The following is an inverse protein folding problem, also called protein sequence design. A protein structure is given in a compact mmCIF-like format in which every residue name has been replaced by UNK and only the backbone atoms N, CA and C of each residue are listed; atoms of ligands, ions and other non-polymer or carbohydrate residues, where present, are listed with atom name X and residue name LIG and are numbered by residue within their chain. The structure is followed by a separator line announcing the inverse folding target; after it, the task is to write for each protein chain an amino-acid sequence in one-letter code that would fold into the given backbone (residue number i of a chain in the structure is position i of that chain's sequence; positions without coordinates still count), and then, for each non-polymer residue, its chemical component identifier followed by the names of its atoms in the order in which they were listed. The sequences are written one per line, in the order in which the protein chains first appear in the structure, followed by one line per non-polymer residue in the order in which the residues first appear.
data_IF_096144649113
#
_entry.id   IF_096144649113
#
_cell.length_a   1.000
_cell.length_b   1.000
_cell.length_c   1.000
_cell.angle_alpha   90.00
_cell.angle_beta   90.00
_cell.angle_gamma   90.00
#
_symmetry.space_group_name_H-M   'P 1'
#
loop_
_entity.id
_entity.type
_entity.pdbx_description
1 polymer ?
#
# COMPACT_ATOMS: atom_id res chain seq x y z
N UNK A 1 -17.62 -2.74 7.94
CA UNK A 1 -16.30 -2.30 7.12
C UNK A 1 -15.95 -1.01 7.79
N UNK A 2 -14.43 -0.74 7.66
CA UNK A 2 -13.82 0.48 7.72
C UNK A 2 -12.85 0.86 7.11
N UNK A 3 -12.98 2.17 6.31
CA UNK A 3 -12.21 2.31 5.31
C UNK A 3 -11.53 3.82 5.10
N UNK A 4 -9.96 4.05 4.65
CA UNK A 4 -9.23 4.84 4.86
C UNK A 4 -9.04 5.72 4.03
N UNK A 5 -9.92 6.05 2.97
CA UNK A 5 -10.24 6.30 1.11
C UNK A 5 -9.46 7.60 1.19
N UNK A 6 -8.57 8.05 1.70
CA UNK A 6 -7.60 9.23 1.94
C UNK A 6 -6.08 8.25 1.55
N UNK A 7 -5.93 6.98 1.64
CA UNK A 7 -5.13 6.00 1.19
C UNK A 7 -4.60 6.16 -0.37
N UNK A 8 -5.91 6.28 -1.50
CA UNK A 8 -6.06 6.06 -2.97
C UNK A 8 -6.25 7.66 -3.48
N UNK A 9 -7.12 8.40 -2.86
CA UNK A 9 -7.20 9.53 -3.21
C UNK A 9 -5.71 10.84 -3.25
N UNK A 10 -4.85 10.53 -2.20
CA UNK A 10 -4.00 11.48 -2.26
C UNK A 10 -2.72 10.58 -3.03
N UNK A 11 -2.33 9.43 -2.69
CA UNK A 11 -0.90 9.54 -3.47
C UNK A 11 -1.76 9.48 -5.43
N UNK A 12 -3.25 8.81 -5.55
CA UNK A 12 -3.42 9.28 -7.13
C UNK A 12 -3.34 10.92 -7.51
N UNK A 13 -2.82 11.79 -6.48
CA UNK A 13 -2.89 13.36 -6.70
C UNK A 13 -1.06 13.66 -6.96
N UNK A 14 -0.14 12.47 -6.54
CA UNK A 14 1.02 12.78 -6.39
C UNK A 14 1.46 13.54 -5.09
N UNK A 15 0.73 13.20 -3.97
CA UNK A 15 0.63 14.23 -3.08
C UNK A 15 1.46 13.04 -1.42
N UNK A 16 3.12 13.27 -2.01
CA UNK A 16 3.60 12.73 -0.28
C UNK A 16 3.09 12.57 1.22
N UNK A 17 3.31 13.83 1.30
CA UNK A 17 2.71 14.06 2.81
C UNK A 17 1.34 14.13 3.36
N UNK A 18 0.76 13.98 2.16
CA UNK A 18 -0.88 13.39 1.91
C UNK A 18 -1.19 11.86 2.64
N UNK A 19 -0.50 11.73 1.61
CA UNK A 19 -0.44 9.89 1.59
C UNK A 19 0.14 9.26 2.46
N UNK A 20 0.87 9.91 3.44
CA UNK A 20 1.86 9.48 4.71
C UNK A 20 0.92 9.36 6.10
N UNK A 21 0.14 10.60 5.86
CA UNK A 21 -1.06 11.04 6.83
C UNK A 21 -1.50 9.82 7.12
N UNK A 22 -2.52 9.90 5.38
CA UNK A 22 -3.89 9.15 5.22
C UNK A 22 -3.20 7.30 6.09
N UNK A 23 -2.29 6.61 5.51
CA UNK A 23 -1.11 5.60 6.07
C UNK A 23 -0.89 5.71 7.61
N UNK A 24 -0.77 6.67 8.15
CA UNK A 24 -0.73 6.41 9.71
C UNK A 24 -1.99 7.07 9.59
N UNK A 25 -3.14 6.95 9.47
CA UNK A 25 -4.27 6.91 9.99
C UNK A 25 -4.64 5.56 9.86
N UNK A 26 -4.62 5.09 8.54
CA UNK A 26 -5.00 3.48 8.55
C UNK A 26 -4.34 2.86 9.81
N UNK A 27 -2.83 3.13 9.84
CA UNK A 27 -2.28 2.15 10.79
C UNK A 27 -2.90 2.09 12.38
N UNK A 28 -2.82 3.43 12.81
CA UNK A 28 -4.07 3.57 13.88
C UNK A 28 -5.25 3.32 14.02
N UNK A 29 -6.26 3.26 12.92
CA UNK A 29 -7.68 2.63 13.16
C UNK A 29 -7.08 0.86 12.72
N UNK A 30 -6.20 0.81 12.58
CA UNK A 30 -5.69 -1.22 12.87
C UNK A 30 -5.46 -1.35 14.44
N UNK A 31 -4.46 -0.48 14.71
CA UNK A 31 -4.45 -0.26 16.09
C UNK A 31 -5.94 -0.58 16.93
N UNK A 32 -6.87 0.29 16.70
CA UNK A 32 -8.14 -0.10 17.61
C UNK A 32 -8.95 -1.24 17.18
N UNK A 33 -8.72 -1.49 16.07
CA UNK A 33 -9.25 -2.85 15.51
C UNK A 33 -8.65 -3.80 16.57
N UNK A 34 -7.20 -3.82 16.57
CA UNK A 34 -6.89 -5.13 17.48
C UNK A 34 -7.13 -4.88 18.94
N UNK A 35 -7.42 -3.05 19.53
CA UNK A 35 -7.60 -3.63 20.63
C UNK A 35 -8.72 -4.09 20.88
N UNK A 36 -9.86 -3.72 19.76
CA UNK A 36 -11.33 -4.02 19.97
C UNK A 36 -10.99 -5.94 20.00
N UNK A 37 -10.20 -6.35 19.32
CA UNK A 37 -9.98 -8.23 18.73
C UNK A 37 -9.66 -8.50 20.24
N UNK A 38 -8.67 -7.57 21.16
CA UNK A 38 -8.23 -8.50 22.30
C UNK A 38 -9.06 -8.66 23.73
N UNK A 39 -10.49 -7.20 23.37
CA UNK A 39 -11.90 -7.74 24.32
C UNK A 39 -12.03 -8.48 24.01
N UNK A 40 -12.74 -8.81 22.44
CA UNK A 40 -13.54 -9.85 22.27
C UNK A 40 -13.07 -11.02 21.48
N UNK A 41 -12.57 -11.78 21.58
CA UNK A 41 -11.80 -13.23 20.95
C UNK A 41 -12.73 -13.66 19.97
N UNK A 42 -14.28 -13.62 19.91
CA UNK A 42 -14.72 -14.45 18.64
C UNK A 42 -14.96 -13.16 18.03
N UNK A 43 -13.98 -12.76 17.12
CA UNK A 43 -14.00 -11.70 16.26
C UNK A 43 -13.12 -12.18 14.89
N UNK A 44 -13.15 -11.83 13.89
CA UNK A 44 -12.29 -11.60 12.80
C UNK A 44 -12.22 -10.10 12.58
N UNK A 45 -10.55 -10.07 12.54
CA UNK A 45 -10.05 -8.82 12.06
C UNK A 45 -9.22 -9.01 10.85
N UNK A 46 -9.53 -8.64 9.30
CA UNK A 46 -9.04 -9.13 7.86
C UNK A 46 -8.77 -7.64 7.35
N UNK A 47 -7.53 -7.43 6.81
CA UNK A 47 -6.83 -6.02 6.65
C UNK A 47 -6.43 -6.14 5.35
N UNK A 48 -6.73 -5.51 4.22
CA UNK A 48 -6.29 -5.29 2.60
C UNK A 48 -6.51 -4.20 1.79
N UNK A 49 -5.92 -3.74 0.69
CA UNK A 49 -6.29 -2.45 0.11
C UNK A 49 -7.14 -3.36 -1.17
N UNK A 50 -8.08 -2.52 -2.35
CA UNK A 50 -8.26 -2.91 -3.13
C UNK A 50 -7.99 -2.96 -4.27
N UNK A 51 -6.59 -1.95 -4.13
CA UNK A 51 -5.75 -1.49 -5.28
C UNK A 51 -4.26 -1.11 -4.78
N UNK A 52 -3.29 -0.76 -5.64
CA UNK A 52 -1.95 0.32 -5.45
C UNK A 52 -2.12 1.62 -6.26
N UNK A 53 -2.65 2.70 -5.16
CA UNK A 53 -3.04 4.15 -5.97
C UNK A 53 -1.64 5.07 -6.01
N UNK A 54 -1.58 5.34 -7.39
CA UNK A 54 -0.37 5.89 -7.54
C UNK A 54 1.41 5.45 -7.90
N UNK A 55 1.24 3.80 -6.93
CA UNK A 55 2.62 3.35 -6.95
C UNK A 55 3.85 3.76 -6.36
N UNK A 56 3.63 4.63 -5.12
CA UNK A 56 4.68 5.63 -4.61
C UNK A 56 5.81 4.62 -4.04
N UNK A 57 6.88 5.25 -4.55
CA UNK A 57 8.00 4.44 -4.36
C UNK A 57 8.94 5.20 -3.44
N UNK A 58 9.91 4.76 -2.34
CA UNK A 58 10.63 4.90 -1.66
C UNK A 58 12.12 5.63 -2.10
N UNK A 59 12.81 6.65 -1.90
CA UNK A 59 14.07 6.51 -2.54
C UNK A 59 14.44 7.13 -1.28
N UNK A 60 15.95 6.06 -0.35
CA UNK A 60 16.69 6.36 0.30
C UNK A 60 18.23 6.33 0.07
N UNK A 61 19.28 7.07 0.44
CA UNK A 61 18.84 7.94 0.69
C UNK A 61 18.09 9.00 -0.44
N UNK A 62 17.70 10.69 0.13
CA UNK A 62 16.89 11.12 -0.56
C UNK A 62 17.70 11.91 -1.61
N UNK A 63 17.44 11.67 -3.00
CA UNK A 63 18.56 12.57 -4.18
C UNK A 63 18.20 13.87 -3.96
N UNK A 64 19.41 14.95 -3.18
CA UNK A 64 19.18 16.11 -2.73
C UNK A 64 19.89 17.28 -4.20
N UNK A 65 19.45 17.90 -4.39
CA UNK A 65 20.72 19.42 -5.18
C UNK A 65 21.79 19.86 -4.60
N UNK A 66 22.06 20.92 -4.19
CA UNK A 66 23.38 21.30 -3.81
C UNK A 66 22.64 22.57 -2.62
N UNK A 67 21.47 22.75 -2.41
CA UNK A 67 20.82 23.52 -1.33
C UNK A 67 20.32 22.30 -0.33
N UNK A 68 20.22 20.90 -1.10
CA UNK A 68 19.81 19.63 0.32
C UNK A 68 18.58 19.77 0.46
N UNK A 69 17.59 20.53 -0.91
CA UNK A 69 16.54 19.73 -1.52
C UNK A 69 16.11 18.85 -1.89
N UNK A 70 15.08 18.27 -1.82
CA UNK A 70 14.76 16.82 -2.81
C UNK A 70 14.41 17.10 -4.12
N UNK A 71 15.19 16.52 -5.06
CA UNK A 71 15.43 16.83 -6.59
C UNK A 71 14.75 15.48 -7.41
N UNK A 72 15.56 15.05 -8.58
CA UNK A 72 14.90 13.79 -9.12
C UNK A 72 15.41 12.46 -9.01
N UNK A 73 15.16 11.66 -9.85
CA UNK A 73 15.89 10.33 -9.81
C UNK A 73 16.07 10.39 -11.41
N UNK A 74 16.92 9.58 -11.70
CA UNK A 74 17.52 9.48 -13.00
C UNK A 74 17.09 8.48 -13.50
N UNK A 75 16.49 8.39 -14.59
CA UNK A 75 16.10 6.89 -15.70
C UNK A 75 16.92 7.23 -16.62
N UNK A 76 16.07 6.09 -17.83
CA UNK A 76 16.89 5.82 -19.17
C UNK A 76 15.79 5.31 -19.77
N UNK A 77 14.11 6.13 -20.04
CA UNK A 77 13.46 5.60 -20.93
C UNK A 77 14.03 5.19 -21.82
N UNK A 78 13.63 4.46 -22.46
CA UNK A 78 13.86 4.04 -24.41
C UNK A 78 12.96 5.20 -24.94
N UNK A 79 13.58 6.01 -26.21
CA UNK A 79 13.44 6.47 -27.03
C UNK A 79 13.49 7.94 -26.40
N UNK A 80 14.02 8.70 -25.47
CA UNK A 80 14.56 9.74 -25.24
C UNK A 80 15.64 9.75 -24.94
N UNK A 81 15.91 11.00 -25.76
CA UNK A 81 17.88 11.19 -26.23
C UNK A 81 18.56 11.08 -25.05
N UNK A 82 19.40 9.86 -24.70
CA UNK A 82 20.12 9.63 -23.61
C UNK A 82 21.60 10.24 -23.09
N UNK A 83 21.70 11.64 -24.12
CA UNK A 83 22.63 12.90 -24.01
C UNK A 83 21.96 13.36 -22.85
N UNK A 84 20.75 13.61 -22.49
CA UNK A 84 19.84 13.88 -21.45
C UNK A 84 19.25 13.17 -20.46
N UNK A 85 20.28 12.90 -19.00
CA UNK A 85 19.84 12.59 -17.23
C UNK A 85 18.16 12.80 -18.04
N UNK A 86 17.28 11.70 -17.87
CA UNK A 86 15.52 12.03 -17.85
C UNK A 86 15.52 11.93 -15.96
N UNK A 87 15.14 13.14 -15.55
CA UNK A 87 14.68 13.31 -14.18
C UNK A 87 13.09 13.07 -13.57
N UNK A 88 12.63 11.99 -13.19
CA UNK A 88 11.63 11.79 -12.39
C UNK A 88 11.27 12.77 -11.14
N UNK A 89 10.86 13.99 -11.34
CA UNK A 89 10.80 14.83 -9.93
C UNK A 89 10.14 13.68 -8.62
N UNK A 90 10.78 13.63 -7.51
CA UNK A 90 10.19 13.46 -6.34
C UNK A 90 9.95 14.09 -5.56
N UNK A 91 8.66 14.05 -4.63
CA UNK A 91 8.47 14.99 -3.45
C UNK A 91 9.38 14.75 -2.13
N UNK A 92 9.51 15.72 -1.55
CA UNK A 92 10.22 15.91 -0.40
C UNK A 92 9.10 16.11 1.13
N UNK A 93 9.37 16.55 1.88
CA UNK A 93 8.21 17.19 2.81
C UNK A 93 7.08 18.06 2.70
N UNK A 94 6.81 18.48 2.04
CA UNK A 94 5.91 19.66 1.51
C UNK A 94 5.53 19.48 -0.29
N UNK A 95 6.25 18.67 -0.72
CA UNK A 95 6.30 18.15 -2.29
C UNK A 95 7.53 18.15 -2.53
N UNK A 96 7.61 18.77 -4.09
CA UNK A 96 8.86 18.75 -5.15
C UNK A 96 9.40 19.77 -4.44
N UNK A 97 10.73 19.93 -4.31
CA UNK A 97 11.79 21.09 -4.14
C UNK A 97 11.90 21.47 -3.09
N UNK A 98 11.06 20.53 -1.61
CA UNK A 98 11.55 20.75 -0.48
C UNK A 98 12.63 19.70 0.43
N UNK A 99 12.83 20.00 1.71
CA UNK A 99 13.29 18.92 2.42
C UNK A 99 13.25 17.80 2.52
N UNK A 100 13.89 16.58 2.38
CA UNK A 100 13.79 15.14 2.37
C UNK A 100 12.79 14.84 3.79
N UNK A 101 11.83 13.84 3.99
CA UNK A 101 11.34 13.53 4.82
C UNK A 101 12.68 12.62 5.69
N UNK A 102 12.50 13.03 7.12
CA UNK A 102 13.17 12.11 8.35
C UNK A 102 12.85 10.92 8.81
N UNK A 103 13.14 9.66 8.44
CA UNK A 103 12.79 8.69 9.34
C UNK A 103 13.05 8.96 10.95
N UNK A 104 12.08 8.36 12.10
CA UNK A 104 12.84 8.25 13.28
C UNK A 104 14.16 7.41 13.23
N UNK A 105 15.02 7.05 14.43
CA UNK A 105 16.30 6.34 14.31
C UNK A 105 15.94 5.17 14.10
N UNK A 106 16.87 4.29 13.34
CA UNK A 106 16.44 2.99 13.45
C UNK A 106 17.25 2.52 14.74
N UNK A 107 17.34 1.18 15.11
CA UNK A 107 17.88 0.71 16.46
C UNK A 107 19.19 0.51 16.66
N UNK A 108 19.65 1.30 15.86
CA UNK A 108 21.39 1.44 16.04
C UNK A 108 21.67 3.42 16.13
N UNK A 109 20.41 3.73 16.16
CA UNK A 109 20.47 5.32 16.37
C UNK A 109 20.57 5.76 14.92
N UNK A 110 20.09 5.90 13.98
CA UNK A 110 20.57 5.94 12.58
C UNK A 110 19.71 6.75 12.28
N UNK A 111 18.99 7.95 11.46
CA UNK A 111 18.26 8.55 10.87
C UNK A 111 18.46 8.44 9.32
N UNK A 112 17.72 8.21 8.54
CA UNK A 112 17.58 8.20 7.05
C UNK A 112 16.90 8.94 6.58
N UNK A 113 17.49 9.76 5.93
CA UNK A 113 16.40 10.82 5.05
C UNK A 113 16.12 10.20 3.89
N UNK A 114 14.72 10.21 3.03
CA UNK A 114 13.80 9.82 1.85
C UNK A 114 13.39 10.75 1.43
N UNK A 115 12.99 10.24 -0.20
CA UNK A 115 11.81 10.98 -0.99
C UNK A 115 11.15 9.78 -1.53
N UNK A 116 9.52 10.10 -1.82
CA UNK A 116 8.62 9.78 -2.57
C UNK A 116 8.60 10.19 -4.24
N UNK A 117 9.00 9.06 -4.90
CA UNK A 117 8.54 8.83 -6.05
C UNK A 117 7.27 8.12 -6.66
N UNK A 118 6.58 8.76 -8.06
CA UNK A 118 5.74 8.67 -8.83
C UNK A 118 5.93 8.10 -9.90
N UNK A 119 5.38 6.35 -10.44
CA UNK A 119 5.10 6.30 -11.71
C UNK A 119 4.10 7.04 -12.43
N UNK A 120 2.75 7.45 -11.86
CA UNK A 120 1.69 7.81 -12.46
C UNK A 120 0.47 8.02 -10.97
N UNK A 121 -0.93 8.70 -11.40
CA UNK A 121 -1.68 8.98 -10.82
C UNK A 121 -2.91 7.95 -10.39
N UNK A 122 -2.64 6.69 -11.59
CA UNK A 122 -3.14 5.82 -11.84
C UNK A 122 -3.30 4.40 -10.48
N UNK A 123 -4.94 3.45 -10.49
CA UNK A 123 -4.69 2.47 -9.54
C UNK A 123 -3.72 1.53 -10.24
N UNK A 124 -2.81 0.88 -9.71
CA UNK A 124 -2.30 -0.03 -10.47
C UNK A 124 -2.02 -1.57 -9.89
N UNK A 125 -2.01 -2.40 -10.28
CA UNK A 125 -1.51 -3.90 -9.93
C UNK A 125 -0.21 -4.19 -8.95
N UNK A 126 -0.21 -2.96 -7.93
CA UNK A 126 0.77 -2.86 -6.95
C UNK A 126 0.34 -4.73 -6.08
N UNK A 127 2.14 -4.83 -4.71
CA UNK A 127 2.01 -6.02 -4.11
C UNK A 127 1.22 -5.59 -2.82
N UNK A 128 -0.08 -5.94 -3.40
CA UNK A 128 -1.50 -5.69 -2.26
C UNK A 128 -1.00 -7.35 -1.34
N UNK A 129 -0.67 -6.15 0.39
CA UNK A 129 -0.65 -7.12 1.71
C UNK A 129 -2.35 -7.35 2.25
N UNK A 130 -2.53 -8.73 2.44
CA UNK A 130 -3.69 -9.00 3.30
C UNK A 130 -3.15 -9.55 4.50
N UNK A 131 -3.58 -9.37 5.75
CA UNK A 131 -3.27 -9.89 7.07
C UNK A 131 -4.62 -10.23 7.74
N UNK A 132 -4.55 -11.33 8.50
CA UNK A 132 -5.85 -11.78 9.85
C UNK A 132 -5.00 -11.77 10.80
N UNK A 133 -6.13 -11.47 11.90
CA UNK A 133 -6.15 -12.12 13.02
C UNK A 133 -7.49 -12.49 13.63
N UNK A 134 -7.34 -13.12 14.54
CA UNK A 134 -8.49 -13.41 16.03
C UNK A 134 -9.17 -14.63 14.58
N UNK A 135 -10.90 -15.06 15.16
CA UNK A 135 -11.44 -15.81 15.04
C UNK A 135 -11.31 -16.34 13.31
N UNK A 136 -10.86 -17.70 13.04
CA UNK A 136 -10.89 -17.93 11.32
C UNK A 136 -9.75 -17.15 11.14
N UNK A 137 -8.88 -16.68 11.19
CA UNK A 137 -7.32 -15.96 10.64
C UNK A 137 -6.51 -17.11 10.24
N UNK A 138 -6.39 -18.00 11.08
CA UNK A 138 -5.56 -19.45 10.53
C UNK A 138 -6.37 -19.84 9.00
N UNK A 139 -6.92 -19.95 8.28
CA UNK A 139 -7.33 -19.67 7.42
C UNK A 139 -7.05 -19.46 6.10
N UNK A 140 -6.42 -18.17 6.36
CA UNK A 140 -4.99 -17.58 5.16
C UNK A 140 -4.06 -18.09 5.54
N UNK A 141 -3.58 -18.90 6.51
CA UNK A 141 -2.11 -19.60 6.39
C UNK A 141 -2.41 -21.21 5.60
N UNK A 142 -3.62 -21.27 5.45
CA UNK A 142 -4.05 -23.04 5.43
C UNK A 142 -4.87 -22.79 4.18
N UNK A 143 -6.05 -22.28 3.73
CA UNK A 143 -6.91 -22.43 2.80
C UNK A 143 -6.53 -21.23 1.50
N UNK A 144 -5.85 -19.97 2.35
CA UNK A 144 -5.96 -18.95 0.93
C UNK A 144 -3.89 -18.42 1.35
N UNK A 145 -3.32 -19.78 1.31
CA UNK A 145 -1.53 -19.40 1.96
C UNK A 145 -1.04 -19.46 0.30
N UNK A 146 -1.23 -19.91 -0.92
CA UNK A 146 -0.58 -19.76 -2.39
C UNK A 146 -0.84 -18.37 -2.79
N UNK A 147 -2.40 -18.28 -2.63
CA UNK A 147 -2.68 -17.03 -3.52
C UNK A 147 -3.90 -16.88 -2.49
N UNK A 148 -4.06 -15.32 -2.55
CA UNK A 148 -5.12 -14.90 -2.00
C UNK A 148 -5.81 -13.87 -3.47
N UNK A 149 -7.18 -14.50 -3.50
CA UNK A 149 -7.64 -13.12 -4.58
C UNK A 149 -8.75 -12.30 -3.62
N UNK A 150 -9.17 -11.69 -4.53
CA UNK A 150 -9.94 -10.08 -3.67
C UNK A 150 -11.33 -10.85 -3.35
N UNK A 151 -11.82 -11.60 -4.31
CA UNK A 151 -12.92 -12.62 -3.88
C UNK A 151 -12.79 -13.49 -2.54
N UNK A 152 -11.99 -14.20 -1.92
CA UNK A 152 -11.41 -14.61 -1.00
C UNK A 152 -11.50 -14.38 0.10
N UNK A 153 -11.62 -12.68 0.29
CA UNK A 153 -11.61 -11.76 1.21
C UNK A 153 -13.63 -12.12 2.17
N UNK A 154 -14.49 -12.52 0.85
CA UNK A 154 -15.33 -12.28 1.01
C UNK A 154 -15.74 -14.02 1.37
N UNK A 155 -14.87 -15.30 1.08
CA UNK A 155 -14.92 -16.10 1.39
C UNK A 155 -14.59 -16.58 3.14
N UNK A 156 -13.51 -15.90 3.32
CA UNK A 156 -12.94 -15.95 4.71
C UNK A 156 -14.36 -14.97 5.59
N UNK A 157 -15.01 -14.00 5.42
CA UNK A 157 -15.58 -13.40 5.78
C UNK A 157 -16.95 -14.51 6.34
N UNK A 158 -17.17 -14.80 5.12
CA UNK A 158 -18.70 -16.25 4.80
C UNK A 158 -18.07 -16.84 5.82
N UNK A 159 -17.56 -17.81 5.83
CA UNK A 159 -16.76 -18.91 6.70
C UNK A 159 -16.78 -18.72 8.08
N UNK A 160 -16.38 -17.27 8.42
CA UNK A 160 -16.50 -16.96 9.65
C UNK A 160 -17.74 -16.50 10.49
N UNK A 161 -19.04 -15.93 9.62
CA UNK A 161 -20.20 -15.75 9.53
C UNK A 161 -20.48 -16.53 9.93
N UNK A 162 -20.94 -17.77 9.19
CA UNK A 162 -21.83 -18.61 9.03
C UNK A 162 -21.69 -20.00 9.09
N UNK A 163 -20.28 -20.13 9.53
CA UNK A 163 -18.95 -21.74 9.83
C UNK A 163 -19.03 -22.50 8.03
N UNK A 164 -19.56 -21.71 7.10
CA UNK A 164 -18.93 -22.64 5.65
C UNK A 164 -18.38 -21.60 5.07
N UNK A 165 -16.96 -22.79 4.28
CA UNK A 165 -15.97 -22.23 3.57
C UNK A 165 -16.85 -22.18 1.84
N UNK A 166 -16.92 -21.28 1.57
CA UNK A 166 -17.60 -21.29 -0.30
C UNK A 166 -16.31 -21.46 -0.81
N UNK A 167 -16.73 -22.62 -1.66
CA UNK A 167 -15.68 -23.01 -3.05
C UNK A 167 -14.94 -21.55 -3.58
N UNK A 168 -14.09 -22.26 -4.35
CA UNK A 168 -13.19 -20.84 -5.27
C UNK A 168 -14.08 -20.25 -5.93
N UNK A 169 -14.05 -19.10 -6.15
CA UNK A 169 -14.52 -18.15 -7.19
C UNK A 169 -13.86 -18.83 -9.04
N UNK A 170 -13.91 -19.56 -8.98
CA UNK A 170 -13.25 -20.32 -10.43
C UNK A 170 -14.36 -19.40 -11.42
N UNK A 171 -14.50 -18.56 -12.02
CA UNK A 171 -14.86 -17.99 -13.26
C UNK A 171 -15.42 -19.05 -14.10
N UNK A 172 -16.92 -19.24 -14.16
CA UNK A 172 -17.54 -19.63 -15.51
C UNK A 172 -16.39 -18.90 -16.42
N UNK A 173 -16.07 -19.98 -17.56
CA UNK A 173 -15.75 -19.53 -18.92
C UNK A 173 -16.94 -18.53 -19.32
N UNK A 174 -16.27 -17.39 -19.77
CA UNK A 174 -17.24 -16.28 -20.23
C UNK A 174 -18.11 -17.02 -21.53
N UNK A 175 -19.18 -17.10 -21.31
CA UNK A 175 -20.00 -17.88 -22.23
C UNK A 175 -19.61 -17.42 -24.00
N UNK A 176 -19.12 -17.80 -25.01
CA UNK A 176 -18.45 -18.02 -26.00
C UNK A 176 -19.91 -16.99 -26.83
N UNK A 177 -19.52 -15.97 -27.36
CA UNK A 177 -20.63 -14.83 -28.10
C UNK A 177 -20.55 -15.94 -29.66
N UNK A 178 -21.87 -16.35 -29.53
CA UNK A 178 -22.25 -17.34 -30.68
C UNK A 178 -23.41 -15.96 -31.65
#
# INVERSE_FOLDING_TARGET
MAEVESTDNLPNNANAIGMLNAVRHADDMIGVALDFLAENPNTLLITTADSDGGAPQVFSPAPTDSAGMVSTSSGNPTGVDRSRDFGFPLDGLEGQGTAPFLAEPDALGTQMDFAIGWPGPEDVAGGIVARAAGLNAALMLTEFSARLDSTDVYRLLYATLFGELLPPSTGELAPDRE
#
